data_IF_974005169433
#
_entry.id   IF_974005169433
#
_cell.length_a   1.000
_cell.length_b   1.000
_cell.length_c   1.000
_cell.angle_alpha   90.00
_cell.angle_beta   90.00
_cell.angle_gamma   90.00
#
_symmetry.space_group_name_H-M   'P 1'
#
loop_
_entity.id
_entity.type
_entity.pdbx_description
1 polymer ?
#
# COMPACT_ATOMS: atom_id res chain seq x y z
N UNK A 1 -50.29 6.63 7.00
CA UNK A 1 -48.62 7.08 6.85
C UNK A 1 -47.45 6.09 6.02
N UNK A 2 -47.28 5.41 5.43
CA UNK A 2 -46.74 4.59 4.88
C UNK A 2 -44.94 5.18 4.64
N UNK A 3 -44.48 4.45 5.68
CA UNK A 3 -42.99 4.59 5.85
C UNK A 3 -42.21 3.70 4.59
N UNK A 4 -41.50 5.24 3.96
CA UNK A 4 -40.60 4.48 2.93
C UNK A 4 -39.63 3.46 3.41
N UNK A 5 -39.36 2.49 3.06
CA UNK A 5 -38.00 1.94 3.56
C UNK A 5 -36.82 2.44 2.49
N UNK A 6 -36.00 3.30 2.84
CA UNK A 6 -34.58 3.35 2.03
C UNK A 6 -33.87 1.97 1.34
N UNK A 7 -33.90 1.51 0.62
CA UNK A 7 -33.30 0.33 0.31
C UNK A 7 -31.56 0.99 0.43
N UNK A 8 -30.88 0.89 1.18
CA UNK A 8 -29.24 0.83 1.21
C UNK A 8 -28.87 0.27 0.15
N UNK A 9 -28.13 1.13 -1.09
CA UNK A 9 -28.03 0.54 -1.86
C UNK A 9 -26.31 -0.46 -1.49
N UNK A 10 -26.33 -1.33 -1.46
CA UNK A 10 -25.13 -2.30 -1.60
C UNK A 10 -24.23 -1.80 -2.81
N UNK A 11 -23.40 -1.19 -2.55
CA UNK A 11 -22.46 -0.51 -3.95
C UNK A 11 -21.61 -2.08 -4.45
N UNK A 12 -22.38 -2.14 -5.30
CA UNK A 12 -21.92 -3.88 -5.77
C UNK A 12 -20.09 -3.38 -6.63
N UNK A 13 -19.20 -4.38 -6.89
CA UNK A 13 -17.70 -3.96 -7.03
C UNK A 13 -17.80 -3.30 -8.47
N UNK A 14 -18.71 -3.53 -9.43
CA UNK A 14 -18.35 -2.95 -10.59
C UNK A 14 -18.67 -1.13 -10.31
N UNK A 15 -18.64 -0.86 -8.96
CA UNK A 15 -18.90 0.85 -9.59
C UNK A 15 -18.07 1.48 -8.58
N UNK A 16 -16.86 1.14 -9.26
CA UNK A 16 -15.76 2.06 -8.02
C UNK A 16 -15.23 2.99 -9.19
N UNK A 17 -14.73 3.95 -8.83
CA UNK A 17 -14.18 5.15 -9.27
C UNK A 17 -12.84 4.81 -9.72
N UNK A 18 -12.36 4.83 -11.34
CA UNK A 18 -10.93 4.72 -11.68
C UNK A 18 -10.36 5.34 -10.71
N UNK A 19 -8.74 4.34 -10.70
CA UNK A 19 -7.81 4.88 -9.76
C UNK A 19 -6.62 5.76 -10.58
N UNK A 20 -6.70 6.68 -9.66
CA UNK A 20 -5.94 7.98 -10.06
C UNK A 20 -4.13 7.96 -9.52
N UNK A 21 -4.14 7.36 -8.23
CA UNK A 21 -3.32 7.54 -7.79
C UNK A 21 -2.75 6.21 -6.96
N UNK A 22 -1.41 5.55 -7.30
CA UNK A 22 -0.71 4.46 -6.37
C UNK A 22 0.64 5.01 -6.06
N UNK A 23 0.30 4.89 -3.94
CA UNK A 23 1.35 4.89 -3.43
C UNK A 23 2.20 3.79 -3.16
N UNK A 24 3.85 3.74 -3.20
CA UNK A 24 4.67 2.88 -3.09
C UNK A 24 5.28 2.79 -1.47
N UNK A 25 5.20 2.61 -0.59
CA UNK A 25 5.97 2.75 0.67
C UNK A 25 6.82 1.73 0.65
N UNK A 26 8.31 2.05 1.34
CA UNK A 26 8.63 1.08 1.67
C UNK A 26 10.22 1.40 2.46
N UNK A 27 10.95 0.51 2.83
CA UNK A 27 12.19 1.19 3.63
C UNK A 27 13.01 0.03 3.74
N UNK A 28 13.66 -1.07 4.06
CA UNK A 28 15.24 -1.88 4.39
C UNK A 28 14.74 -2.61 3.02
N UNK A 29 15.39 -3.13 2.42
CA UNK A 29 15.33 -3.87 0.85
C UNK A 29 14.23 -3.39 0.22
N UNK A 30 13.80 -2.09 0.05
CA UNK A 30 12.68 -1.32 -0.70
C UNK A 30 13.15 -1.13 -2.09
N UNK A 31 14.69 -0.52 -2.23
CA UNK A 31 15.62 -0.61 -3.62
C UNK A 31 14.64 -1.49 -4.77
N UNK A 32 15.10 -2.82 -4.51
CA UNK A 32 14.45 -3.43 -5.37
C UNK A 32 13.22 -3.69 -5.55
N UNK A 33 12.62 -4.05 -4.28
CA UNK A 33 10.75 -4.24 -4.68
C UNK A 33 10.20 -3.20 -5.45
N UNK A 34 10.86 -1.99 -4.99
CA UNK A 34 10.58 -0.17 -5.67
C UNK A 34 10.75 -0.46 -7.22
N UNK A 35 12.28 -0.91 -7.59
CA UNK A 35 12.81 -1.20 -9.04
C UNK A 35 11.55 -2.20 -9.59
N UNK A 36 11.48 -3.44 -9.22
CA UNK A 36 10.50 -4.42 -9.80
C UNK A 36 9.48 -4.28 -9.85
N UNK A 37 8.47 -3.29 -9.22
CA UNK A 37 7.25 -3.11 -9.19
C UNK A 37 7.01 -1.91 -10.86
N UNK A 38 7.82 -0.61 -10.07
CA UNK A 38 8.35 0.59 -11.52
C UNK A 38 7.95 -0.13 -12.64
N UNK A 39 9.14 -1.27 -12.82
CA UNK A 39 9.55 -1.48 -14.31
C UNK A 39 8.55 -2.66 -14.87
N UNK A 40 7.81 -3.16 -13.57
CA UNK A 40 6.80 -4.00 -14.61
C UNK A 40 5.52 -3.34 -14.63
N UNK A 41 5.42 -2.21 -14.10
CA UNK A 41 4.27 -1.32 -14.54
C UNK A 41 4.33 -1.02 -16.07
N UNK A 42 2.87 -1.01 -16.79
CA UNK A 42 2.79 -0.79 -18.60
C UNK A 42 3.58 0.81 -18.83
N UNK A 43 4.22 0.40 -19.83
CA UNK A 43 5.19 2.49 -20.08
C UNK A 43 3.61 3.20 -20.08
N UNK A 44 2.19 2.72 -20.46
CA UNK A 44 1.13 3.85 -20.65
C UNK A 44 0.71 3.80 -19.27
N UNK A 45 0.69 3.84 -18.08
CA UNK A 45 0.37 3.43 -17.03
C UNK A 45 -0.15 4.63 -16.66
N UNK A 46 -1.45 4.92 -16.58
CA UNK A 46 -2.40 5.96 -16.60
C UNK A 46 -2.28 7.02 -14.58
N UNK A 47 -2.15 5.67 -13.85
CA UNK A 47 -2.39 6.63 -12.57
C UNK A 47 -1.21 7.50 -12.19
N UNK A 48 -0.58 8.27 -11.53
CA UNK A 48 0.21 9.04 -10.61
C UNK A 48 0.94 8.14 -9.41
N UNK A 49 1.64 7.83 -9.41
CA UNK A 49 2.26 6.83 -8.85
C UNK A 49 3.62 7.90 -7.75
N UNK A 50 3.45 7.59 -6.09
CA UNK A 50 3.83 8.52 -5.32
C UNK A 50 4.68 7.59 -4.65
N UNK A 51 5.81 7.66 -4.27
CA UNK A 51 7.04 6.71 -3.64
C UNK A 51 7.78 7.51 -2.32
N UNK A 52 7.08 6.87 -1.30
CA UNK A 52 8.04 7.02 0.07
C UNK A 52 8.86 5.94 0.69
N UNK A 53 10.09 6.28 0.18
CA UNK A 53 11.13 5.37 0.87
C UNK A 53 11.72 5.84 1.79
N UNK A 54 11.81 5.15 2.63
CA UNK A 54 12.57 5.94 4.09
C UNK A 54 14.40 6.39 3.78
N UNK A 55 14.61 7.03 3.60
CA UNK A 55 16.25 7.61 3.23
C UNK A 55 16.52 8.31 4.29
N UNK A 56 17.46 8.10 4.94
CA UNK A 56 18.26 8.82 5.77
C UNK A 56 18.76 10.33 5.26
N UNK A 57 18.73 11.21 6.38
CA UNK A 57 18.58 12.66 5.68
C UNK A 57 19.80 13.52 4.95
N UNK A 58 20.56 12.45 4.16
CA UNK A 58 21.79 12.74 2.90
C UNK A 58 21.23 12.89 1.65
N UNK A 59 22.19 13.12 0.86
CA UNK A 59 22.41 13.39 -0.83
C UNK A 59 21.78 11.65 -0.71
N UNK A 60 20.74 11.17 -2.30
CA UNK A 60 20.66 10.10 -2.30
C UNK A 60 20.61 10.03 -4.22
N UNK A 61 20.80 8.95 -4.49
CA UNK A 61 20.61 8.80 -6.07
C UNK A 61 19.46 7.95 -6.04
N UNK A 62 18.61 7.54 -5.43
CA UNK A 62 17.39 6.83 -5.37
C UNK A 62 16.90 7.26 -6.97
N UNK A 63 16.30 8.20 -6.89
CA UNK A 63 15.92 8.92 -8.01
C UNK A 63 16.50 8.67 -9.55
N UNK A 64 17.94 8.50 -9.64
CA UNK A 64 18.20 8.70 -10.72
C UNK A 64 18.52 6.86 -11.05
N UNK A 65 18.65 6.29 -10.05
CA UNK A 65 18.90 4.48 -9.85
C UNK A 65 17.20 4.34 -10.15
N UNK A 66 16.29 4.05 -10.10
CA UNK A 66 15.07 4.26 -10.29
C UNK A 66 14.95 4.61 -11.93
N UNK A 67 14.89 5.60 -12.18
CA UNK A 67 15.01 5.99 -13.58
C UNK A 67 15.70 5.36 -14.29
N UNK A 68 17.19 4.67 -14.33
CA UNK A 68 17.85 3.76 -14.47
C UNK A 68 17.11 2.22 -14.81
N UNK A 69 16.80 1.58 -13.94
CA UNK A 69 16.50 0.54 -14.06
C UNK A 69 14.99 0.27 -14.11
N UNK A 70 13.98 1.35 -14.35
CA UNK A 70 12.58 0.98 -14.52
C UNK A 70 12.35 1.44 -15.71
N UNK A 71 13.45 2.52 -16.72
CA UNK A 71 13.17 3.07 -17.79
C UNK A 71 12.02 3.90 -17.58
N UNK A 72 11.77 4.66 -16.48
CA UNK A 72 10.50 5.51 -16.53
C UNK A 72 11.03 6.68 -15.72
N UNK A 73 10.60 8.26 -16.29
CA UNK A 73 10.87 9.18 -15.79
C UNK A 73 10.71 9.40 -14.12
N UNK A 74 11.55 9.47 -13.12
CA UNK A 74 11.62 9.74 -11.59
C UNK A 74 11.86 11.10 -11.03
N UNK A 75 11.18 11.35 -10.39
CA UNK A 75 11.35 12.90 -9.98
C UNK A 75 11.60 12.94 -8.36
N UNK A 76 12.19 14.25 -8.09
CA UNK A 76 11.91 14.72 -6.53
C UNK A 76 10.47 15.10 -6.01
N UNK A 77 9.48 14.88 -4.86
CA UNK A 77 8.41 15.87 -4.68
C UNK A 77 9.13 17.46 -4.12
N UNK A 78 8.19 18.11 -4.63
CA UNK A 78 8.84 19.50 -3.82
C UNK A 78 7.38 19.95 -3.30
N UNK A 79 7.40 21.05 -2.43
CA UNK A 79 6.38 21.77 -1.97
C UNK A 79 5.60 22.43 -3.04
N UNK A 80 4.08 22.32 -3.37
CA UNK A 80 3.24 22.33 -3.74
C UNK A 80 2.97 22.35 -5.59
N UNK A 81 4.18 21.39 -5.67
CA UNK A 81 4.28 20.38 -6.94
C UNK A 81 2.89 19.71 -7.05
N UNK A 82 2.32 19.68 -8.16
CA UNK A 82 1.22 18.59 -8.59
C UNK A 82 1.67 16.98 -8.96
N UNK A 83 0.74 16.38 -8.42
CA UNK A 83 1.17 14.74 -8.96
C UNK A 83 -0.02 14.83 -10.41
N UNK A 84 0.63 14.59 -11.33
CA UNK A 84 0.03 13.99 -12.66
C UNK A 84 0.38 12.85 -12.71
N UNK A 85 -0.75 12.39 -13.59
CA UNK A 85 -1.20 10.85 -14.03
C UNK A 85 -0.19 10.51 -14.96
N UNK A 86 1.20 9.54 -14.96
CA UNK A 86 1.87 8.80 -15.35
C UNK A 86 3.46 9.24 -15.11
N UNK A 87 3.15 10.42 -14.09
CA UNK A 87 4.24 10.49 -13.54
C UNK A 87 4.91 9.72 -11.97
N UNK A 88 6.11 9.54 -11.96
CA UNK A 88 6.72 9.08 -11.13
C UNK A 88 7.07 9.58 -9.80
N UNK A 89 6.62 10.50 -8.77
CA UNK A 89 7.29 11.24 -7.94
C UNK A 89 7.69 10.60 -6.32
N UNK A 90 9.16 10.77 -6.03
CA UNK A 90 9.54 10.41 -4.52
C UNK A 90 9.92 11.28 -3.69
N UNK A 91 9.58 11.04 -2.15
CA UNK A 91 9.48 11.91 -1.55
C UNK A 91 11.02 11.69 -1.04
N UNK A 92 11.51 13.12 -1.14
CA UNK A 92 13.10 13.77 -0.39
C UNK A 92 13.69 13.11 0.44
N UNK A 93 15.16 12.84 1.00
CA UNK A 93 15.52 12.49 1.72
C UNK A 93 14.95 13.16 3.27
N UNK A 94 15.22 12.42 4.29
CA UNK A 94 14.48 13.29 5.81
C UNK A 94 13.42 14.15 5.74
N UNK A 95 12.74 13.72 4.55
CA UNK A 95 11.39 14.07 4.59
C UNK A 95 9.93 13.06 4.83
N UNK A 96 9.09 13.46 5.25
CA UNK A 96 7.69 12.52 4.96
C UNK A 96 6.66 13.68 3.73
N UNK A 97 6.20 12.49 3.03
CA UNK A 97 5.14 13.24 1.75
C UNK A 97 4.02 13.26 2.41
N UNK A 98 3.36 14.37 2.09
CA UNK A 98 2.28 14.28 2.51
C UNK A 98 1.16 15.06 1.03
N UNK A 99 0.23 14.45 0.60
CA UNK A 99 -0.84 15.08 -0.51
C UNK A 99 -2.09 15.88 -0.33
N UNK A 100 -1.93 17.01 -0.87
CA UNK A 100 -3.20 18.04 -0.21
C UNK A 100 -4.21 17.19 -1.17
N UNK A 101 -5.62 17.93 -0.55
CA UNK A 101 -6.57 17.27 -1.66
C UNK A 101 -6.70 17.96 -2.87
N UNK A 102 -6.21 18.84 -3.31
CA UNK A 102 -5.51 19.26 -4.49
C UNK A 102 -4.40 18.42 -5.56
N UNK A 103 -4.00 17.35 -4.78
CA UNK A 103 -3.38 16.32 -5.71
C UNK A 103 -1.64 17.82 -5.55
N UNK A 104 -1.69 18.23 -4.75
CA UNK A 104 -0.49 19.04 -4.19
C UNK A 104 0.39 18.30 -3.29
N UNK A 105 2.11 18.15 -3.34
CA UNK A 105 2.85 18.01 -3.10
C UNK A 105 3.03 18.53 -1.36
N UNK A 106 3.20 18.44 -0.27
CA UNK A 106 3.56 18.98 0.84
C UNK A 106 4.39 18.10 1.48
N UNK A 107 6.07 18.74 1.74
CA UNK A 107 7.32 17.95 2.76
C UNK A 107 6.87 18.87 4.04
N UNK A 108 7.07 17.89 4.91
CA UNK A 108 7.78 17.44 6.33
C UNK A 108 8.58 17.25 7.02
N UNK A 109 9.77 17.61 7.69
CA UNK A 109 10.44 16.98 7.97
C UNK A 109 10.18 15.69 8.52
N UNK A 110 10.85 14.28 8.64
CA UNK A 110 10.74 12.96 8.69
C UNK A 110 10.55 12.88 10.60
N UNK A 111 11.69 13.86 11.05
CA UNK A 111 11.18 13.74 12.68
C UNK A 111 10.21 14.38 13.17
N UNK A 112 9.49 15.11 12.33
CA UNK A 112 8.44 15.59 13.58
C UNK A 112 6.86 14.24 13.23
N UNK A 113 7.50 13.33 12.84
CA UNK A 113 6.32 12.43 12.53
C UNK A 113 6.89 11.11 13.07
N UNK A 114 7.57 11.20 13.84
CA UNK A 114 8.51 10.49 14.26
C UNK A 114 9.26 8.93 13.28
N UNK A 115 9.64 9.00 11.90
CA UNK A 115 9.98 8.25 11.20
C UNK A 115 8.45 7.63 10.68
N UNK A 116 6.84 7.99 10.75
CA UNK A 116 6.41 7.34 10.06
C UNK A 116 6.07 8.14 8.93
N UNK A 117 7.00 8.07 7.82
CA UNK A 117 6.36 8.78 6.50
C UNK A 117 5.85 8.12 5.49
N UNK A 118 5.35 6.89 5.80
CA UNK A 118 4.52 5.76 5.17
C UNK A 118 2.69 6.00 5.59
N UNK A 119 2.50 6.03 6.89
CA UNK A 119 1.95 6.29 7.55
C UNK A 119 1.12 7.64 7.39
N UNK A 120 1.99 8.77 7.31
CA UNK A 120 1.88 10.39 6.63
C UNK A 120 1.34 10.12 5.22
N UNK A 121 1.69 9.50 4.16
CA UNK A 121 1.63 9.91 3.20
C UNK A 121 0.01 8.76 2.72
N UNK A 122 -0.16 7.56 3.38
CA UNK A 122 -1.21 6.85 3.30
C UNK A 122 -2.25 7.50 4.22
N UNK A 123 -2.20 8.22 4.84
CA UNK A 123 -3.25 8.86 5.58
C UNK A 123 -3.93 10.02 5.03
N UNK A 124 -2.81 11.02 4.13
CA UNK A 124 -2.98 11.83 3.32
C UNK A 124 -3.68 11.52 2.05
N UNK A 125 -3.82 10.20 1.74
CA UNK A 125 -4.35 10.14 0.44
C UNK A 125 -5.48 9.40 0.38
N UNK A 126 -5.45 9.00 1.95
CA UNK A 126 -7.26 8.47 2.01
C UNK A 126 -8.11 9.50 2.34
N UNK A 127 -7.75 10.78 2.87
CA UNK A 127 -7.93 11.83 2.91
C UNK A 127 -8.41 12.26 1.42
N UNK A 128 -7.33 12.28 0.65
CA UNK A 128 -7.72 13.21 -0.83
C UNK A 128 -8.19 12.54 -1.66
N UNK A 129 -7.83 11.29 -2.02
CA UNK A 129 -8.40 10.45 -3.25
C UNK A 129 -9.08 9.21 -2.81
N UNK A 130 -9.10 9.00 -1.48
CA UNK A 130 -10.31 8.00 -1.16
C UNK A 130 -10.19 6.67 -1.88
N UNK A 131 -11.57 6.43 -2.48
CA UNK A 131 -11.72 4.60 -3.52
C UNK A 131 -10.43 5.34 -4.61
N UNK A 132 -10.53 6.19 -4.97
CA UNK A 132 -9.74 6.39 -6.00
C UNK A 132 -8.07 6.28 -5.95
N UNK A 133 -7.45 6.26 -4.53
CA UNK A 133 -5.84 5.75 -4.09
C UNK A 133 -5.82 4.41 -4.09
N UNK A 134 -4.64 3.58 -4.41
CA UNK A 134 -4.17 2.51 -4.11
C UNK A 134 -2.62 2.78 -2.86
N UNK A 135 -2.61 1.98 -2.43
CA UNK A 135 -1.32 1.72 -1.41
C UNK A 135 -0.75 0.51 -1.46
N UNK A 136 0.14 0.45 -1.99
CA UNK A 136 1.16 -1.00 -1.75
C UNK A 136 2.25 -0.66 -0.95
N UNK A 137 2.22 -1.74 0.17
CA UNK A 137 3.21 -1.38 1.37
C UNK A 137 4.73 -2.70 0.93
N UNK A 138 5.48 -2.29 0.50
CA UNK A 138 6.51 -3.18 0.11
C UNK A 138 7.92 -3.35 1.14
N UNK A 139 8.68 -4.30 1.26
CA UNK A 139 9.72 -4.42 1.65
C UNK A 139 10.40 -3.29 2.42
N UNK A 140 10.00 -3.44 4.21
CA UNK A 140 10.50 -2.48 5.04
C UNK A 140 10.85 -3.00 6.80
N UNK A 141 11.24 -2.56 7.61
CA UNK A 141 11.38 -3.01 8.67
C UNK A 141 10.54 -1.91 9.81
N UNK A 142 10.07 -2.93 10.95
CA UNK A 142 9.34 -2.15 11.41
C UNK A 142 7.58 -2.25 11.10
N UNK A 143 6.88 -1.24 11.63
CA UNK A 143 5.04 -0.82 11.32
C UNK A 143 5.06 0.27 10.42
N UNK A 144 5.58 0.96 9.83
CA UNK A 144 5.10 2.43 9.31
C UNK A 144 4.58 1.59 7.96
N UNK A 145 3.57 2.82 7.91
CA UNK A 145 2.24 1.91 7.17
C UNK A 145 1.05 1.14 7.50
N UNK A 146 1.10 0.65 8.56
CA UNK A 146 0.03 -0.40 8.92
C UNK A 146 -0.89 0.92 9.57
N UNK A 147 -0.64 1.85 10.33
CA UNK A 147 -1.89 2.93 10.66
C UNK A 147 -2.30 4.15 9.64
N UNK A 148 -1.88 4.10 7.99
CA UNK A 148 -2.13 4.49 7.13
C UNK A 148 -2.94 3.21 6.05
N UNK A 149 -2.78 2.32 6.51
CA UNK A 149 -3.26 0.98 5.82
C UNK A 149 -4.87 1.26 6.32
N UNK A 150 -5.24 1.31 7.63
CA UNK A 150 -6.68 1.42 8.66
C UNK A 150 -6.94 2.60 7.69
N UNK A 151 -6.15 3.98 7.78
CA UNK A 151 -7.19 5.18 6.98
C UNK A 151 -7.53 4.59 5.30
N UNK A 152 -6.36 4.21 4.84
CA UNK A 152 -6.88 3.95 3.51
C UNK A 152 -7.93 3.06 3.56
N UNK A 153 -8.45 1.76 4.12
CA UNK A 153 -9.20 1.13 4.03
C UNK A 153 -10.63 1.99 4.68
N UNK A 154 -10.33 2.73 5.53
CA UNK A 154 -11.85 2.93 5.88
C UNK A 154 -12.20 3.91 5.12
N UNK A 155 -11.10 4.89 4.00
CA UNK A 155 -11.55 5.34 3.18
C UNK A 155 -12.30 4.82 1.82
N UNK A 156 -12.29 4.09 2.06
CA UNK A 156 -12.63 2.94 0.95
C UNK A 156 -11.52 3.25 -0.56
N UNK A 157 -10.05 2.96 -0.06
CA UNK A 157 -9.04 3.19 -0.98
C UNK A 157 -8.82 1.19 -0.59
N UNK A 158 -8.03 0.84 -1.90
CA UNK A 158 -7.06 -0.32 -1.75
C UNK A 158 -5.88 -0.58 -0.99
N UNK A 159 -5.54 -1.14 -0.70
CA UNK A 159 -4.13 -2.08 0.01
C UNK A 159 -3.79 -2.93 -0.20
N UNK A 160 -3.00 -2.95 -1.02
CA UNK A 160 -1.65 -4.34 -1.15
C UNK A 160 -0.62 -4.57 -0.47
N UNK A 161 -0.12 -5.81 0.32
CA UNK A 161 1.09 -5.59 1.14
C UNK A 161 1.79 -7.06 0.43
N UNK A 162 3.00 -6.74 -0.08
CA UNK A 162 4.02 -8.01 -0.45
C UNK A 162 4.04 -8.91 0.27
N UNK A 163 3.99 -9.97 -0.09
CA UNK A 163 4.06 -11.05 0.33
C UNK A 163 5.30 -11.15 1.18
N UNK A 164 5.17 -11.68 2.28
CA UNK A 164 6.60 -12.31 3.20
C UNK A 164 7.41 -12.92 2.49
N UNK A 165 6.90 -13.79 1.45
CA UNK A 165 7.56 -15.24 0.78
C UNK A 165 8.75 -14.46 -0.03
N UNK A 166 8.34 -12.87 -0.72
CA UNK A 166 9.17 -12.24 -1.67
C UNK A 166 10.09 -11.07 -0.52
N UNK A 167 9.54 -10.46 0.37
CA UNK A 167 9.79 -9.32 0.84
C UNK A 167 11.29 -9.32 1.56
N UNK A 168 12.33 -8.71 0.99
CA UNK A 168 13.33 -8.82 1.89
C UNK A 168 13.67 -9.11 3.80
N UNK A 169 12.55 -7.95 3.89
CA UNK A 169 12.63 -7.24 5.34
C UNK A 169 11.09 -7.13 5.42
N UNK A 170 10.15 -8.54 5.23
CA UNK A 170 8.67 -8.50 5.38
C UNK A 170 8.11 -7.97 6.94
N UNK A 171 8.51 -7.45 7.88
CA UNK A 171 7.87 -6.89 9.23
C UNK A 171 6.67 -5.90 8.76
N UNK A 172 7.39 -4.67 7.91
CA UNK A 172 6.63 -3.46 7.19
C UNK A 172 4.93 -4.59 6.42
N UNK A 173 5.00 -5.00 5.54
CA UNK A 173 3.70 -5.77 4.73
C UNK A 173 3.38 -6.47 5.55
N UNK A 174 3.58 -7.51 6.58
CA UNK A 174 2.84 -8.13 7.77
C UNK A 174 2.13 -7.55 8.59
N UNK A 175 2.69 -5.99 9.37
CA UNK A 175 1.80 -5.05 9.86
C UNK A 175 0.74 -4.61 9.04
N UNK A 176 1.19 -4.55 7.82
CA UNK A 176 -0.16 -3.77 6.72
C UNK A 176 -0.80 -4.79 6.69
N UNK A 177 -0.42 -6.37 6.18
CA UNK A 177 -1.44 -7.33 6.73
C UNK A 177 -2.24 -7.35 7.41
N UNK A 178 -1.98 -7.30 8.91
CA UNK A 178 -2.44 -7.52 10.23
C UNK A 178 -3.27 -6.02 10.20
N UNK A 179 -3.06 -4.60 9.71
CA UNK A 179 -4.36 -3.69 9.96
C UNK A 179 -5.05 -4.11 8.62
N UNK A 180 -5.33 -5.07 7.97
CA UNK A 180 -6.18 -5.09 6.85
C UNK A 180 -6.14 -5.02 5.36
N UNK A 181 -4.92 -5.28 5.08
CA UNK A 181 -4.74 -4.97 3.54
C UNK A 181 -5.62 -5.89 3.01
N UNK A 182 -6.15 -5.35 1.66
CA UNK A 182 -6.75 -6.11 0.74
C UNK A 182 -6.31 -7.29 -0.11
N UNK A 183 -5.10 -7.39 -0.09
CA UNK A 183 -4.49 -8.39 -0.56
C UNK A 183 -3.20 -8.41 -0.40
N UNK A 184 -2.78 -9.64 0.03
CA UNK A 184 -1.01 -10.05 0.06
C UNK A 184 -0.47 -10.85 -1.27
N UNK A 185 0.44 -10.22 -2.09
CA UNK A 185 0.54 -10.45 -3.73
C UNK A 185 2.41 -10.73 -3.30
N UNK A 186 2.45 -11.64 -4.05
CA UNK A 186 4.35 -11.43 -4.58
C UNK A 186 4.59 -10.59 -5.07
N UNK A 187 6.21 -10.12 -5.19
CA UNK A 187 6.35 -8.87 -5.62
C UNK A 187 6.14 -8.58 -7.42
N UNK A 188 6.09 -10.20 -8.09
CA UNK A 188 6.02 -10.07 -9.36
C UNK A 188 4.56 -9.67 -9.88
N UNK A 189 3.36 -9.83 -8.95
CA UNK A 189 1.73 -9.95 -9.22
C UNK A 189 1.32 -8.83 -8.79
N UNK A 190 2.43 -7.53 -8.06
CA UNK A 190 1.76 -6.26 -7.84
C UNK A 190 1.60 -5.59 -9.22
N UNK A 191 2.51 -5.78 -9.92
CA UNK A 191 2.41 -4.36 -11.53
C UNK A 191 1.28 -4.78 -12.26
N UNK A 192 0.94 -6.10 -12.54
CA UNK A 192 -0.24 -6.54 -13.08
C UNK A 192 -1.75 -6.51 -11.91
N UNK A 193 -1.48 -6.49 -11.29
CA UNK A 193 -3.01 -6.03 -10.17
C UNK A 193 -3.42 -4.44 -10.42
N UNK A 194 -1.97 -3.89 -10.16
CA UNK A 194 -2.14 -2.63 -10.50
C UNK A 194 -2.86 -2.00 -11.76
N UNK A 195 -2.33 -2.76 -12.73
CA UNK A 195 -2.46 -2.56 -14.16
C UNK A 195 -4.49 -2.63 -14.28
N UNK A 196 -4.44 -4.05 -13.89
CA UNK A 196 -6.07 -4.10 -13.60
C UNK A 196 -6.44 -3.21 -12.84
N UNK A 197 -6.11 -2.54 -11.89
CA UNK A 197 -6.87 -1.59 -10.44
C UNK A 197 -7.41 -0.17 -11.60
N UNK A 198 -6.32 0.23 -12.23
CA UNK A 198 -6.60 1.26 -12.61
C UNK A 198 -7.21 1.47 -13.88
N UNK A 199 -8.03 0.37 -14.54
CA UNK A 199 -8.40 -0.30 -15.71
C UNK A 199 -10.20 -0.35 -15.10
N UNK A 200 -10.39 -0.37 -13.76
CA UNK A 200 -11.45 -0.57 -13.00
C UNK A 200 -11.64 -2.07 -13.20
N UNK A 201 -10.62 -2.87 -13.33
CA UNK A 201 -11.13 -4.25 -13.20
C UNK A 201 -11.30 -4.44 -11.85
N UNK A 202 -12.06 -5.59 -11.08
CA UNK A 202 -12.08 -6.25 -9.93
C UNK A 202 -11.08 -6.58 -9.36
N UNK A 203 -10.96 -6.69 -7.66
CA UNK A 203 -9.58 -7.18 -7.36
C UNK A 203 -10.15 -8.56 -7.17
N UNK A 204 -9.10 -9.19 -7.75
CA UNK A 204 -8.70 -10.82 -7.68
C UNK A 204 -9.38 -11.23 -6.45
N UNK A 205 -9.91 -11.87 -6.41
CA UNK A 205 -10.65 -13.19 -5.53
C UNK A 205 -9.42 -13.52 -4.78
N UNK A 206 -9.10 -13.41 -3.27
CA UNK A 206 -8.52 -14.22 -2.25
C UNK A 206 -8.64 -15.62 -2.18
N UNK A 207 -7.31 -15.48 -2.85
CA UNK A 207 -6.83 -17.16 -2.50
C UNK A 207 -6.30 -17.70 -1.52
N UNK A 208 -6.98 -18.16 -0.45
CA UNK A 208 -6.80 -18.63 0.45
C UNK A 208 -5.41 -18.99 1.23
N UNK A 209 -4.97 -18.39 1.74
CA UNK A 209 -2.89 -18.81 1.96
C UNK A 209 -3.33 -20.39 1.76
N UNK A 210 -2.03 -20.68 0.83
CA UNK A 210 -2.09 -22.00 0.47
C UNK A 210 -1.23 -23.03 1.70
N UNK A 211 -1.24 -22.02 2.86
CA UNK A 211 -0.91 -23.18 4.45
C UNK A 211 -1.89 -22.54 5.59
N UNK A 212 -3.24 -22.11 5.04
CA UNK A 212 -4.44 -22.16 6.08
C UNK A 212 -3.78 -23.44 6.63
N UNK A 213 -4.14 -23.73 7.82
CA UNK A 213 -4.29 -25.55 8.47
C UNK A 213 -5.62 -25.71 8.10
N UNK A 214 -5.95 -26.80 8.06
CA UNK A 214 -7.15 -27.07 8.03
C UNK A 214 -7.65 -26.68 8.92
N UNK A 215 -9.23 -26.30 9.21
CA UNK A 215 -9.96 -26.22 10.19
C UNK A 215 -10.61 -27.37 11.00
N UNK A 216 -10.78 -28.38 10.09
CA UNK A 216 -10.93 -29.76 10.97
C UNK A 216 -10.21 -30.27 12.14
N UNK A 217 -8.96 -29.32 12.38
CA UNK A 217 -8.22 -29.03 13.62
C UNK A 217 -8.39 -28.98 14.64
N UNK A 218 -10.00 -28.18 14.84
CA UNK A 218 -10.59 -27.56 16.24
C UNK A 218 -11.83 -28.07 16.69
N UNK A 219 -12.18 -28.90 16.31
CA UNK A 219 -13.33 -30.02 16.87
C UNK A 219 -12.53 -31.00 17.30
N UNK A 220 -11.45 -30.63 18.34
CA UNK A 220 -10.81 -31.47 19.51
C UNK A 220 -11.74 -31.42 20.48
N UNK A 221 -12.54 -32.46 21.43
CA UNK A 221 -13.24 -32.35 22.23
C UNK A 221 -12.68 -32.12 23.75
N UNK A 222 -13.58 -30.78 24.32
CA UNK A 222 -12.98 -31.18 25.61
C UNK A 222 -13.05 -32.26 26.35
N UNK A 223 -11.71 -32.54 26.65
CA UNK A 223 -11.97 -33.62 27.80
C UNK A 223 -11.98 -32.56 29.27
N UNK A 224 -13.17 -33.29 29.77
CA UNK A 224 -13.59 -32.64 31.15
C UNK A 224 -13.21 -33.31 32.24
N UNK A 225 -11.58 -34.17 32.22
CA UNK A 225 -11.19 -34.63 33.47
C UNK A 225 -9.72 -33.94 33.51
N UNK A 226 -9.45 -32.61 34.13
CA UNK A 226 -8.30 -32.20 33.67
C UNK A 226 -7.12 -32.70 34.70
N UNK A 227 -5.69 -33.49 34.03
CA UNK A 227 -4.99 -33.78 35.02
C UNK A 227 -3.87 -33.00 34.26
N UNK A 228 -3.42 -31.40 34.58
CA UNK A 228 -2.01 -31.44 34.53
C UNK A 228 -1.26 -32.15 35.62
N UNK A 229 -0.17 -33.27 35.41
CA UNK A 229 0.75 -33.37 36.10
C UNK A 229 2.30 -33.49 35.41
N UNK A 230 2.76 -32.60 35.66
CA UNK A 230 4.11 -32.62 35.79
C UNK A 230 5.13 -33.29 34.70
N UNK A 231 5.71 -32.36 33.74
CA UNK A 231 7.48 -32.50 34.46
C UNK A 231 8.08 -31.68 33.40
#
# INVERSE_FOLDING_TARGET
>A
MRRRVETERVTTEADRPGVELVALVASAGGLEALTTVLRDLPRDFPAAVVVQQHLAGHDSLLATILTRQSGRPVGWAANGRAVTPGQVVICPPGKALELTPQGRCRLHGAQQHGARGADVLLTSIAGSYGPRGVAVVLSGSGRDGAAGTVAMRRAGGVVIAESPATALYPSMPIAAAQAGADLVLGIGEIAPVLADLVHGLPLPLRSPPADAPDEAYLDGGVDPDGIFARL
#
